data_IF_445361183899
#
_entry.id   IF_445361183899
#
_cell.length_a   1.000
_cell.length_b   1.000
_cell.length_c   1.000
_cell.angle_alpha   90.00
_cell.angle_beta   90.00
_cell.angle_gamma   90.00
#
_symmetry.space_group_name_H-M   'P 1'
#
loop_
_entity.id
_entity.type
_entity.pdbx_description
1 polymer ?
#
# COMPACT_ATOMS: atom_id res chain seq x y z
N UNK A 1 10.82 17.05 9.43
CA UNK A 1 11.01 15.78 9.10
C UNK A 1 12.75 15.45 8.29
N UNK A 2 13.14 14.11 9.07
CA UNK A 2 14.31 13.78 7.85
C UNK A 2 14.26 13.94 6.50
N UNK A 3 15.43 14.35 5.78
CA UNK A 3 15.15 13.85 4.36
C UNK A 3 15.04 12.88 3.78
N UNK A 4 15.55 11.52 4.06
CA UNK A 4 15.42 10.17 4.03
C UNK A 4 13.36 9.81 4.37
N UNK A 5 13.18 10.43 5.61
CA UNK A 5 11.81 9.88 5.63
C UNK A 5 10.72 10.54 4.92
N UNK A 6 10.97 11.81 4.64
CA UNK A 6 9.97 12.60 3.66
C UNK A 6 10.26 12.35 2.63
N UNK A 7 11.14 11.60 1.71
CA UNK A 7 11.55 10.82 0.38
C UNK A 7 10.64 9.42 0.72
N UNK A 8 10.42 8.78 1.45
CA UNK A 8 9.72 7.45 2.01
C UNK A 8 8.50 7.65 1.78
N UNK A 9 8.22 8.77 2.34
CA UNK A 9 6.50 9.20 2.80
C UNK A 9 6.14 9.24 1.30
N UNK A 10 6.89 10.31 0.49
CA UNK A 10 6.26 10.63 -0.76
C UNK A 10 6.23 9.76 -1.68
N UNK A 11 7.26 9.15 -1.75
CA UNK A 11 7.18 7.69 -2.86
C UNK A 11 5.85 6.93 -2.38
N UNK A 12 5.88 6.12 -1.11
CA UNK A 12 4.55 5.24 -0.78
C UNK A 12 3.23 6.08 -1.19
N UNK A 13 2.91 7.49 -0.94
CA UNK A 13 1.96 8.14 -1.42
C UNK A 13 1.59 8.27 -2.90
N UNK A 14 2.70 8.08 -3.45
CA UNK A 14 2.29 8.33 -4.91
C UNK A 14 2.60 6.92 -5.95
N UNK A 15 3.01 6.02 -5.48
CA UNK A 15 2.80 4.50 -6.06
C UNK A 15 1.53 3.87 -5.54
N UNK A 16 0.64 3.54 -6.44
CA UNK A 16 -0.82 2.72 -6.64
C UNK A 16 -0.35 1.88 -5.62
N UNK A 17 -1.37 1.36 -4.72
CA UNK A 17 -1.53 0.54 -3.90
C UNK A 17 -2.64 -0.05 -3.85
N UNK A 18 -3.66 -0.40 -4.64
CA UNK A 18 -5.43 -0.39 -4.47
C UNK A 18 -4.85 -2.06 -3.66
N UNK A 19 -6.39 -2.19 -2.83
CA UNK A 19 -6.42 -3.24 -2.33
C UNK A 19 -6.43 -4.57 -2.94
N UNK A 20 -5.57 -5.39 -3.02
CA UNK A 20 -4.77 -6.42 -3.53
C UNK A 20 -3.86 -6.49 -4.94
N UNK A 21 -3.75 -5.23 -4.74
CA UNK A 21 -2.26 -4.89 -5.60
C UNK A 21 -1.18 -4.08 -4.66
N UNK A 22 -1.15 -4.57 -3.49
CA UNK A 22 -0.07 -3.68 -2.78
C UNK A 22 1.21 -3.81 -2.62
N UNK A 23 2.19 -5.01 -3.48
CA UNK A 23 3.07 -5.72 -3.66
C UNK A 23 4.07 -4.24 -4.28
N UNK A 24 3.76 -2.86 -5.23
CA UNK A 24 4.82 -2.27 -5.05
C UNK A 24 5.12 -1.40 -4.02
N UNK A 25 4.14 -1.02 -2.98
CA UNK A 25 4.57 -0.30 -2.08
C UNK A 25 5.58 -0.95 -0.85
N UNK A 26 4.89 -2.71 -0.65
CA UNK A 26 4.98 -3.22 0.45
C UNK A 26 6.45 -3.70 -0.28
N UNK A 27 7.19 -3.82 -1.02
CA UNK A 27 8.19 -4.03 -1.64
C UNK A 27 9.33 -2.77 -1.05
N UNK A 28 8.78 -1.43 -1.18
CA UNK A 28 9.62 -0.45 -0.98
C UNK A 28 9.35 -0.14 0.44
N UNK A 29 8.14 -0.39 1.55
CA UNK A 29 7.76 -1.01 2.75
C UNK A 29 9.36 -1.60 3.49
N UNK A 30 9.15 -3.05 2.43
CA UNK A 30 10.31 -3.92 3.11
C UNK A 30 11.76 -3.02 2.32
N UNK A 31 12.49 -2.32 1.77
CA UNK A 31 13.46 -2.15 1.43
C UNK A 31 13.47 -0.86 2.66
N UNK A 32 13.02 0.28 3.21
CA UNK A 32 13.60 0.71 4.21
C UNK A 32 13.57 0.43 5.00
N UNK A 33 12.93 -0.56 5.39
CA UNK A 33 12.70 -1.12 6.87
C UNK A 33 13.48 -2.14 6.81
N UNK A 34 14.53 -2.76 6.04
CA UNK A 34 15.40 -3.57 5.71
C UNK A 34 16.97 -2.33 6.43
N UNK A 35 16.64 -1.31 6.70
CA UNK A 35 18.15 -0.43 7.44
C UNK A 35 17.96 -0.61 8.85
N UNK A 36 17.13 -1.15 9.32
CA UNK A 36 16.77 -0.27 11.03
C UNK A 36 16.18 -1.74 11.67
N UNK A 37 15.46 -3.08 10.87
CA UNK A 37 15.26 -3.84 11.27
C UNK A 37 16.02 -5.42 11.05
N UNK A 38 15.76 -6.20 12.51
CA UNK A 38 17.06 -7.30 12.85
C UNK A 38 16.37 -8.23 11.90
N UNK A 39 14.79 -8.72 11.84
CA UNK A 39 14.33 -9.76 10.83
C UNK A 39 13.19 -8.93 10.55
N UNK A 40 13.11 -9.30 9.22
CA UNK A 40 12.18 -8.83 8.25
C UNK A 40 11.32 -9.87 7.55
N UNK A 41 10.18 -10.14 7.56
CA UNK A 41 9.32 -11.87 6.72
C UNK A 41 8.17 -11.05 5.93
N UNK A 42 7.65 -11.69 4.96
CA UNK A 42 6.51 -11.49 4.20
C UNK A 42 5.43 -13.16 4.42
N UNK A 43 4.73 -12.33 4.47
CA UNK A 43 3.43 -13.23 5.06
C UNK A 43 2.61 -13.68 3.37
N UNK A 44 1.46 -14.82 3.25
CA UNK A 44 1.09 -15.53 2.37
C UNK A 44 0.11 -14.79 1.89
N UNK A 45 -0.14 -13.19 2.05
CA UNK A 45 -1.25 -12.08 2.03
C UNK A 45 -0.15 -10.75 0.96
N UNK A 46 1.07 -11.35 1.05
CA UNK A 46 2.17 -9.95 0.85
C UNK A 46 2.33 -8.84 2.07
N UNK A 47 2.14 -8.99 3.01
CA UNK A 47 2.44 -8.64 4.51
C UNK A 47 3.36 -8.35 4.65
N UNK A 48 4.61 -6.79 5.10
CA UNK A 48 5.40 -6.97 5.47
C UNK A 48 5.87 -6.93 7.04
N UNK A 49 6.57 -7.36 7.76
CA UNK A 49 6.45 -7.72 9.32
C UNK A 49 8.13 -7.32 9.43
N UNK A 50 8.26 -6.67 9.75
CA UNK A 50 9.63 -5.86 10.57
C UNK A 50 9.18 -6.02 12.09
N UNK A 51 10.20 -6.72 12.45
CA UNK A 51 10.80 -6.90 13.61
C UNK A 51 12.12 -6.16 14.48
N UNK A 52 12.16 -5.83 15.00
CA UNK A 52 13.50 -5.33 16.02
C UNK A 52 13.29 -6.03 17.49
N UNK A 53 14.73 -6.55 17.97
CA UNK A 53 14.76 -7.38 18.97
C UNK A 53 14.08 -9.10 19.20
N UNK A 54 13.76 -9.80 18.15
CA UNK A 54 13.41 -11.29 18.17
C UNK A 54 12.88 -11.64 18.91
N UNK A 55 14.12 -11.74 20.34
CA UNK A 55 14.41 -12.16 21.32
C UNK A 55 13.63 -11.69 22.52
N UNK A 56 12.90 -10.46 22.26
CA UNK A 56 12.79 -9.71 23.52
C UNK A 56 11.35 -10.57 24.07
N UNK A 57 11.50 -11.07 25.35
CA UNK A 57 10.10 -11.48 26.41
C UNK A 57 8.79 -10.80 26.27
N UNK A 58 8.82 -9.64 26.00
CA UNK A 58 7.49 -8.57 25.50
C UNK A 58 7.90 -8.19 24.07
N UNK A 59 6.54 -8.86 23.28
CA UNK A 59 6.48 -8.21 22.22
C UNK A 59 5.01 -7.31 22.18
N UNK A 60 5.76 -6.00 21.53
CA UNK A 60 4.55 -4.79 20.96
C UNK A 60 4.68 -4.72 19.50
N UNK A 61 3.38 -4.56 18.84
CA UNK A 61 3.23 -4.92 17.45
C UNK A 61 2.27 -3.62 17.00
N UNK A 62 2.94 -2.69 16.21
CA UNK A 62 2.17 -1.33 15.90
C UNK A 62 2.35 -1.86 14.01
N UNK A 63 0.65 -2.11 13.79
CA UNK A 63 0.24 -2.33 12.30
C UNK A 63 -0.59 -1.20 11.60
N UNK A 64 -0.64 -0.76 10.32
CA UNK A 64 -1.07 -0.15 9.61
C UNK A 64 -1.01 -0.78 8.18
N UNK A 65 -2.73 -0.08 7.19
CA UNK A 65 -3.02 -0.91 6.00
C UNK A 65 -1.83 0.00 5.14
N UNK A 66 -1.63 -0.77 4.02
CA UNK A 66 -0.83 -0.01 2.91
C UNK A 66 -1.51 0.33 1.59
N UNK A 67 -3.16 -0.63 1.75
CA UNK A 67 -4.15 -0.37 0.52
C UNK A 67 -4.55 0.49 0.68
N UNK A 68 -4.84 0.97 -0.73
CA UNK A 68 -5.50 2.00 -1.12
C UNK A 68 -6.92 2.25 -1.49
N UNK A 69 -7.77 3.15 -1.44
CA UNK A 69 -8.92 2.96 -2.13
C UNK A 69 -8.71 3.20 -3.44
N UNK A 70 -9.70 2.50 -4.56
CA UNK A 70 -8.91 2.43 -6.19
C UNK A 70 -10.54 1.58 -6.88
N UNK A 71 -10.48 1.44 -7.91
CA UNK A 71 -11.18 1.18 -8.85
C UNK A 71 -10.80 -0.28 -9.77
N UNK A 72 -12.03 -0.89 -9.99
CA UNK A 72 -11.43 -2.19 -10.87
C UNK A 72 -12.10 -2.37 -11.79
N UNK A 73 -11.24 -1.99 -13.26
CA UNK A 73 -12.10 -2.71 -14.52
C UNK A 73 -12.82 -3.64 -14.59
N UNK A 74 -14.26 -3.04 -14.73
CA UNK A 74 -15.25 -4.75 -15.20
C UNK A 74 -15.70 -4.79 -16.22
N UNK A 75 -15.61 -3.87 -17.26
CA UNK A 75 -15.97 -4.03 -18.24
C UNK A 75 -15.72 -2.66 -19.41
N UNK A 76 -15.15 -2.82 -20.66
CA UNK A 76 -14.63 -1.97 -22.07
C UNK A 76 -15.66 -2.09 -22.87
N UNK A 77 -16.42 -1.24 -23.42
CA UNK A 77 -17.51 -0.95 -24.44
C UNK A 77 -16.88 -0.78 -25.94
N UNK A 78 -17.49 -0.99 -26.69
CA UNK A 78 -16.81 -1.08 -28.25
C UNK A 78 -16.46 0.56 -28.48
N UNK A 79 -16.80 1.44 -27.65
CA UNK A 79 -16.60 2.85 -27.96
C UNK A 79 -15.39 3.10 -27.10
N UNK A 80 -14.92 2.35 -26.54
CA UNK A 80 -13.33 2.48 -25.86
C UNK A 80 -13.29 3.18 -24.58
N UNK A 81 -14.73 2.74 -23.81
CA UNK A 81 -15.30 3.76 -22.53
C UNK A 81 -14.93 2.23 -21.28
N UNK A 82 -13.97 2.67 -20.26
CA UNK A 82 -13.97 1.76 -19.35
C UNK A 82 -15.08 2.15 -18.18
N UNK A 83 -15.44 1.06 -17.64
CA UNK A 83 -16.39 0.50 -16.60
C UNK A 83 -16.14 0.13 -15.62
N UNK A 84 -16.19 0.36 -14.61
CA UNK A 84 -15.21 0.28 -12.99
C UNK A 84 -15.83 -0.27 -11.79
N UNK A 85 -15.41 -1.30 -11.29
CA UNK A 85 -16.21 -1.11 -9.81
C UNK A 85 -15.20 -0.69 -8.69
N UNK A 86 -15.70 -0.26 -7.31
CA UNK A 86 -15.02 0.22 -6.52
C UNK A 86 -14.34 -0.84 -5.47
N UNK A 87 -12.82 -0.64 -5.45
CA UNK A 87 -12.30 -0.68 -4.50
C UNK A 87 -12.65 -0.34 -3.10
N UNK A 88 -12.59 -0.82 -2.42
CA UNK A 88 -13.29 -0.17 -0.91
C UNK A 88 -14.36 0.89 -0.81
N UNK A 89 -14.50 1.68 0.40
CA UNK A 89 -15.90 2.56 -0.55
C UNK A 89 -15.59 4.14 -0.81
N UNK A 90 -16.09 4.35 -1.75
CA UNK A 90 -15.93 5.44 -2.35
C UNK A 90 -17.83 6.61 -2.22
N UNK A 91 -17.48 7.99 -1.64
CA UNK A 91 -18.41 8.49 -2.49
C UNK A 91 -18.65 8.94 -3.61
N UNK A 92 -19.58 8.26 -4.41
CA UNK A 92 -19.19 8.53 -5.98
C UNK A 92 -19.28 9.90 -6.46
N UNK A 93 -20.04 11.01 -5.99
CA UNK A 93 -19.48 12.64 -5.98
C UNK A 93 -17.66 12.40 -6.34
N UNK A 94 -17.35 12.24 -5.57
CA UNK A 94 -16.12 12.38 -5.55
C UNK A 94 -15.11 11.91 -6.86
N UNK A 95 -15.58 11.44 -7.48
CA UNK A 95 -15.69 10.53 -8.74
C UNK A 95 -15.34 11.30 -9.95
N UNK A 96 -16.28 11.93 -9.88
CA UNK A 96 -16.70 12.99 -11.19
C UNK A 96 -15.30 13.69 -11.60
N UNK A 97 -14.87 13.88 -12.87
CA UNK A 97 -14.15 14.69 -13.05
C UNK A 97 -12.61 14.23 -12.40
N UNK A 98 -12.29 13.43 -11.65
CA UNK A 98 -10.85 13.10 -11.22
C UNK A 98 -10.15 12.41 -12.70
N UNK A 99 -8.49 12.78 -12.00
CA UNK A 99 -7.84 11.93 -12.81
C UNK A 99 -7.46 10.85 -11.63
N UNK A 100 -7.45 9.30 -12.29
CA UNK A 100 -7.39 8.42 -11.53
C UNK A 100 -5.93 7.48 -12.58
#
# INVERSE_FOLDING_TARGET
MESSAKRFFQEILETPSPSGFEEPVQRMVRAYAGEFADEIRTDLHGNVIACCNPDAPLRVMFAGHADQIGLIVTYINDDGFIYTNTIGGWDPQQLIGQRM
#
